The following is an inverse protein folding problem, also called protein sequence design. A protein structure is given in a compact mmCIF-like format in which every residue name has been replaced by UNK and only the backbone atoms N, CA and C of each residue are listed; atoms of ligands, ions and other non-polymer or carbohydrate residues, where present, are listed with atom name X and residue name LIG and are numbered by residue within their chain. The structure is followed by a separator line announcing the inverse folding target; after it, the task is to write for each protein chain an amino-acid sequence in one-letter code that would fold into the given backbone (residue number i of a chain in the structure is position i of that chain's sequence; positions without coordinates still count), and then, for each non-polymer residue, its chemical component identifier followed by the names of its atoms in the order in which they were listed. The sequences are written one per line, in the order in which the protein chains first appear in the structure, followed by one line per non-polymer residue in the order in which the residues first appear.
data_IF_923707097849
#
_entry.id   IF_923707097849
#
_cell.length_a   1.000
_cell.length_b   1.000
_cell.length_c   1.000
_cell.angle_alpha   90.00
_cell.angle_beta   90.00
_cell.angle_gamma   90.00
#
_symmetry.space_group_name_H-M   'P 1'
#
loop_
_entity.id
_entity.type
_entity.pdbx_description
1 polymer ?
#
# COMPACT_ATOMS: atom_id res chain seq x y z
N UNK A 1 16.24 40.82 12.05
CA UNK A 1 16.10 39.16 11.22
C UNK A 1 17.13 39.29 9.84
N UNK A 2 18.56 39.16 9.61
CA UNK A 2 19.31 39.06 8.45
C UNK A 2 18.99 37.94 7.75
N UNK A 3 18.45 37.99 6.28
CA UNK A 3 18.34 36.60 5.51
C UNK A 3 20.06 36.40 5.67
N UNK A 4 19.75 34.89 5.73
CA UNK A 4 21.19 33.92 5.27
C UNK A 4 21.52 34.13 3.90
N UNK A 5 22.63 34.38 3.10
CA UNK A 5 22.77 34.59 2.21
C UNK A 5 23.77 32.64 1.20
N UNK A 6 22.53 32.52 0.46
CA UNK A 6 23.92 31.46 0.29
C UNK A 6 23.87 31.50 -1.73
N UNK A 7 25.17 30.99 -1.61
CA UNK A 7 25.94 31.12 -3.03
C UNK A 7 25.41 30.03 -3.89
N UNK A 8 24.61 30.40 -4.66
CA UNK A 8 24.18 28.83 -5.63
C UNK A 8 24.62 29.49 -7.50
N UNK A 9 25.52 29.06 -8.17
CA UNK A 9 26.33 29.26 -9.77
C UNK A 9 26.79 31.11 -9.58
N UNK A 10 27.22 31.30 -8.28
CA UNK A 10 27.72 32.80 -8.50
C UNK A 10 27.10 34.13 -8.30
N UNK A 11 25.88 33.65 -7.98
CA UNK A 11 24.40 34.83 -7.10
C UNK A 11 24.51 34.68 -6.21
N UNK A 12 24.34 35.53 -5.55
CA UNK A 12 23.93 35.39 -3.71
C UNK A 12 22.44 35.73 -3.37
N UNK A 13 21.86 34.40 -3.64
CA UNK A 13 20.60 34.52 -3.55
C UNK A 13 19.96 34.73 -1.40
N UNK A 14 19.42 35.75 -1.51
CA UNK A 14 18.81 35.80 -0.09
C UNK A 14 17.66 34.46 0.21
N UNK A 15 17.96 33.35 0.82
CA UNK A 15 17.25 32.30 1.52
C UNK A 15 16.51 32.51 2.57
N UNK A 16 15.51 32.97 2.61
CA UNK A 16 14.38 32.68 3.60
C UNK A 16 14.21 31.16 3.98
N UNK A 17 14.87 30.80 5.17
CA UNK A 17 14.95 29.42 6.10
C UNK A 17 13.74 29.57 7.07
N UNK A 18 13.04 28.94 6.07
CA UNK A 18 11.55 28.90 6.90
C UNK A 18 11.30 27.70 7.28
N UNK A 19 11.81 26.93 8.51
CA UNK A 19 11.63 25.70 9.05
C UNK A 19 10.13 25.35 9.44
N UNK A 20 9.72 24.61 8.60
CA UNK A 20 8.37 24.06 8.86
C UNK A 20 8.64 23.36 9.82
N UNK A 21 8.20 24.05 11.32
CA UNK A 21 7.82 23.38 12.25
C UNK A 21 6.62 22.76 12.65
N UNK A 22 6.94 21.07 12.52
CA UNK A 22 5.86 20.55 12.21
C UNK A 22 5.26 20.53 13.87
N UNK A 23 4.18 21.37 14.35
CA UNK A 23 3.68 21.33 15.31
C UNK A 23 2.79 20.28 15.66
N UNK A 24 2.97 19.65 16.50
CA UNK A 24 1.81 18.25 16.98
C UNK A 24 0.33 18.48 18.02
N UNK A 25 -0.34 18.31 17.25
CA UNK A 25 -1.64 19.21 17.30
C UNK A 25 -2.26 17.52 18.38
N UNK A 26 -2.67 17.88 19.45
CA UNK A 26 -3.55 17.18 20.18
C UNK A 26 -4.79 16.89 20.27
N UNK A 27 -5.64 16.28 20.17
CA UNK A 27 -7.06 16.07 20.37
C UNK A 27 -7.39 15.45 21.41
N UNK A 28 -8.77 15.88 21.81
CA UNK A 28 -9.44 15.10 22.91
C UNK A 28 -10.10 13.90 22.51
N UNK A 29 -10.01 13.00 23.40
CA UNK A 29 -10.64 11.45 23.42
C UNK A 29 -11.60 10.93 22.12
N UNK A 30 -12.96 11.69 22.07
CA UNK A 30 -13.84 11.75 21.29
C UNK A 30 -13.36 12.51 19.90
N UNK A 31 -12.46 13.45 19.63
CA UNK A 31 -12.50 14.37 18.61
C UNK A 31 -11.11 13.25 17.74
N UNK A 32 -10.38 12.59 18.80
CA UNK A 32 -9.05 11.95 17.87
C UNK A 32 -9.72 10.63 17.55
N UNK A 33 -11.00 9.99 18.29
CA UNK A 33 -11.48 8.77 17.51
C UNK A 33 -12.27 9.24 16.22
N UNK A 34 -12.56 10.25 16.32
CA UNK A 34 -13.19 10.70 14.99
C UNK A 34 -12.54 11.33 13.66
N UNK A 35 -11.46 11.75 14.55
CA UNK A 35 -10.22 12.17 13.42
C UNK A 35 -9.33 10.44 13.02
N UNK A 36 -9.25 9.22 13.86
CA UNK A 36 -8.78 8.43 13.45
C UNK A 36 -9.62 7.64 12.06
N UNK A 37 -11.10 7.24 12.74
CA UNK A 37 -12.04 6.88 12.00
C UNK A 37 -12.02 7.42 10.02
N UNK A 38 -11.92 8.74 10.06
CA UNK A 38 -11.77 9.24 8.90
C UNK A 38 -10.59 9.08 8.15
N UNK A 39 -9.41 9.18 8.70
CA UNK A 39 -8.03 9.01 8.02
C UNK A 39 -8.41 7.20 7.86
N UNK A 40 -8.77 6.66 8.55
CA UNK A 40 -8.96 5.03 8.41
C UNK A 40 -9.35 4.84 6.77
N UNK A 41 -10.59 5.58 6.60
CA UNK A 41 -11.48 5.89 5.67
C UNK A 41 -10.88 6.34 4.71
N UNK A 42 -9.52 7.16 4.27
CA UNK A 42 -8.48 7.67 3.65
C UNK A 42 -7.71 6.90 3.26
N UNK A 43 -7.07 6.20 4.13
CA UNK A 43 -6.40 5.07 3.60
C UNK A 43 -7.03 4.06 2.84
N UNK A 44 -7.88 3.51 3.20
CA UNK A 44 -9.22 2.27 2.66
C UNK A 44 -9.20 2.78 1.19
N UNK A 45 -9.65 4.08 1.35
CA UNK A 45 -9.78 4.77 -0.48
C UNK A 45 -8.55 4.54 -1.32
N UNK A 46 -7.88 5.35 -1.16
CA UNK A 46 -6.33 4.81 -1.48
C UNK A 46 -5.39 3.87 -1.44
N UNK A 47 -6.10 2.82 -0.47
CA UNK A 47 -5.81 1.46 -1.11
C UNK A 47 -6.08 0.72 -1.98
N UNK A 48 -7.48 0.82 -2.37
CA UNK A 48 -8.41 0.68 -3.13
C UNK A 48 -8.20 0.89 -4.40
N UNK A 49 -7.53 2.99 -4.47
CA UNK A 49 -6.90 3.56 -6.07
C UNK A 49 -6.09 2.99 -6.24
N UNK A 50 -5.23 2.46 -5.37
CA UNK A 50 -3.96 2.12 -5.56
C UNK A 50 -3.84 0.47 -6.65
N UNK A 51 -5.05 -0.42 -5.78
CA UNK A 51 -4.76 -1.61 -6.16
C UNK A 51 -5.87 -1.40 -7.48
N UNK A 52 -6.45 -0.84 -7.68
CA UNK A 52 -6.85 -0.50 -9.20
C UNK A 52 -6.12 -0.19 -10.29
N UNK A 53 -5.49 0.86 -9.76
CA UNK A 53 -3.97 0.96 -10.81
C UNK A 53 -2.86 0.60 -10.23
N UNK A 54 -2.84 -0.58 -9.74
CA UNK A 54 -1.41 -1.12 -9.97
C UNK A 54 -0.93 -1.85 -11.29
N UNK A 55 -2.01 -2.32 -12.45
CA UNK A 55 -1.51 -2.56 -13.25
C UNK A 55 -1.31 -1.77 -14.56
N UNK A 56 -1.23 -0.28 -14.46
CA UNK A 56 -0.93 1.40 -14.80
C UNK A 56 0.23 1.37 -14.58
N UNK A 57 1.13 0.89 -13.34
CA UNK A 57 2.27 1.51 -12.87
C UNK A 57 3.18 0.26 -13.06
N UNK A 58 2.63 -0.84 -13.54
CA UNK A 58 3.91 -1.61 -13.80
C UNK A 58 5.10 -1.56 -14.85
N UNK A 59 4.99 -1.09 -15.87
CA UNK A 59 5.43 -0.41 -16.65
C UNK A 59 6.44 0.56 -16.13
N UNK A 60 5.70 1.51 -15.14
CA UNK A 60 7.12 2.55 -14.63
C UNK A 60 8.09 1.74 -13.89
N UNK A 61 7.73 0.80 -13.14
CA UNK A 61 8.34 0.06 -11.94
C UNK A 61 9.30 -0.19 -12.45
N UNK A 62 8.86 -1.04 -13.87
CA UNK A 62 10.16 -2.02 -14.55
C UNK A 62 11.23 -1.03 -15.04
N UNK A 63 10.44 0.29 -15.48
CA UNK A 63 11.33 1.65 -16.34
C UNK A 63 12.51 2.21 -15.41
N UNK A 64 11.77 2.25 -13.74
CA UNK A 64 12.51 2.46 -12.36
C UNK A 64 13.65 1.15 -12.18
N UNK A 65 13.54 0.07 -12.19
CA UNK A 65 14.24 -1.28 -11.77
C UNK A 65 15.54 -0.91 -12.82
N UNK A 66 15.13 -1.50 -14.48
CA UNK A 66 16.38 -1.63 -14.83
C UNK A 66 16.64 -0.49 -15.97
N UNK A 67 16.02 0.68 -15.60
CA UNK A 67 16.30 1.72 -16.25
C UNK A 67 17.06 3.00 -15.63
N UNK A 68 17.35 4.12 -15.90
CA UNK A 68 18.09 5.00 -15.58
C UNK A 68 17.10 6.04 -14.58
N UNK A 69 15.61 5.71 -14.62
CA UNK A 69 14.94 6.59 -13.68
C UNK A 69 15.03 6.15 -12.46
N UNK A 70 14.98 7.47 -11.00
CA UNK A 70 14.52 7.69 -10.01
C UNK A 70 13.71 7.08 -9.83
N UNK A 71 13.43 6.47 -8.27
CA UNK A 71 12.68 5.47 -7.98
C UNK A 71 11.63 6.72 -7.46
N UNK A 72 10.36 6.71 -7.87
CA UNK A 72 9.24 7.38 -7.20
C UNK A 72 9.08 7.38 -5.45
N UNK A 73 9.34 7.55 -4.51
CA UNK A 73 8.69 7.25 -3.26
C UNK A 73 7.50 7.09 -2.74
N UNK A 74 6.81 7.60 -3.92
CA UNK A 74 4.93 6.96 -3.68
C UNK A 74 4.47 6.50 -4.75
N UNK A 75 5.63 5.42 -5.15
CA UNK A 75 5.58 4.26 -5.90
C UNK A 75 5.28 3.17 -4.94
N UNK A 76 5.26 2.16 -5.68
CA UNK A 76 5.18 0.68 -5.01
C UNK A 76 6.11 0.23 -4.43
N UNK A 77 6.12 -0.11 -3.82
CA UNK A 77 7.12 -0.43 -2.39
C UNK A 77 7.04 -2.38 -2.08
N UNK A 78 8.06 -2.96 -1.66
CA UNK A 78 8.34 -4.30 -1.73
C UNK A 78 8.34 -4.54 -0.42
N UNK A 79 8.41 -5.70 -0.09
CA UNK A 79 9.20 -6.15 1.76
C UNK A 79 10.18 -5.51 2.27
N UNK A 80 11.19 -5.35 1.38
CA UNK A 80 12.91 -5.34 1.36
C UNK A 80 12.66 -3.74 1.65
N UNK A 81 11.48 -2.62 0.80
CA UNK A 81 11.47 -1.30 0.85
C UNK A 81 11.19 -1.06 1.84
N UNK A 82 9.93 -1.85 3.03
CA UNK A 82 9.75 -1.10 4.17
C UNK A 82 10.27 -1.52 5.00
N UNK A 83 11.08 -2.48 4.90
CA UNK A 83 12.57 -2.91 6.26
C UNK A 83 13.11 -1.97 5.85
N UNK A 84 13.56 -1.19 4.71
CA UNK A 84 14.69 -0.07 4.63
C UNK A 84 14.23 1.13 5.54
N UNK A 85 12.81 1.68 5.24
CA UNK A 85 12.13 2.56 5.45
C UNK A 85 11.88 2.50 6.97
N UNK A 86 11.69 1.54 7.36
CA UNK A 86 11.59 1.56 9.13
C UNK A 86 12.65 1.59 9.87
N UNK A 87 14.03 1.16 9.01
CA UNK A 87 15.32 1.27 9.58
C UNK A 87 15.64 2.46 9.80
N UNK A 88 15.42 3.34 8.00
CA UNK A 88 16.13 4.83 7.89
C UNK A 88 15.11 5.74 9.22
N UNK A 89 14.18 5.10 9.41
CA UNK A 89 12.49 6.11 10.46
C UNK A 89 13.41 5.64 11.96
N UNK A 90 14.23 4.40 12.17
CA UNK A 90 14.61 4.58 13.73
C UNK A 90 16.14 5.32 13.68
N UNK A 91 16.99 5.27 12.77
CA UNK A 91 18.16 5.95 12.62
C UNK A 91 17.93 7.45 12.92
N UNK A 92 17.03 7.93 12.19
CA UNK A 92 16.74 9.38 11.82
C UNK A 92 17.12 10.10 12.86
N UNK A 93 17.85 11.25 13.13
CA UNK A 93 17.15 12.36 14.08
C UNK A 93 16.49 13.54 13.76
N UNK A 94 16.21 13.47 12.70
CA UNK A 94 14.56 14.48 12.89
C UNK A 94 13.50 13.66 13.48
N UNK A 95 13.47 13.23 13.77
CA UNK A 95 12.32 12.28 14.42
C UNK A 95 12.60 12.32 16.36
N UNK A 96 11.72 12.68 17.01
CA UNK A 96 11.28 12.21 18.59
C UNK A 96 11.17 10.70 18.22
N UNK A 97 11.72 10.07 19.32
CA UNK A 97 11.31 8.88 19.85
C UNK A 97 9.45 8.80 19.71
N UNK A 98 8.51 9.47 20.65
CA UNK A 98 7.58 9.62 20.03
C UNK A 98 7.01 9.85 18.67
N UNK A 99 7.40 10.54 17.39
CA UNK A 99 6.69 10.17 16.26
C UNK A 99 7.10 9.36 15.74
N UNK A 100 8.75 8.64 15.57
CA UNK A 100 9.19 7.00 15.61
C UNK A 100 8.05 6.37 16.08
N UNK A 101 8.00 6.08 16.46
CA UNK A 101 6.71 4.50 17.42
C UNK A 101 5.77 5.53 16.51
N UNK A 102 5.29 6.45 16.73
CA UNK A 102 3.54 6.83 15.98
C UNK A 102 3.81 6.11 14.33
N UNK A 103 5.45 6.61 14.18
CA UNK A 103 5.33 5.67 12.18
C UNK A 103 5.48 4.79 12.30
N UNK A 104 6.33 3.66 13.27
CA UNK A 104 6.37 2.26 13.42
C UNK A 104 4.71 2.05 13.32
N UNK A 105 3.75 1.98 14.36
CA UNK A 105 2.58 1.76 14.39
C UNK A 105 1.64 1.92 12.83
N UNK A 106 1.76 3.17 12.09
CA UNK A 106 1.74 3.76 11.27
C UNK A 106 1.45 2.69 10.06
N UNK A 107 2.94 2.31 9.94
CA UNK A 107 3.60 1.54 8.81
C UNK A 107 2.73 0.15 9.09
N UNK A 108 2.49 -0.47 10.57
CA UNK A 108 2.10 -1.91 10.63
C UNK A 108 0.84 -1.80 10.30
N UNK A 109 -0.41 -0.91 10.47
CA UNK A 109 -1.90 -0.31 10.49
C UNK A 109 -1.85 -0.50 8.89
N UNK A 110 -1.18 0.16 8.12
CA UNK A 110 -1.88 0.39 6.83
C UNK A 110 -1.29 -0.95 6.19
N UNK A 111 0.41 -1.50 6.51
CA UNK A 111 0.40 -3.08 6.17
C UNK A 111 -0.88 -4.18 6.19
N UNK A 112 -0.99 -3.59 7.48
CA UNK A 112 -2.65 -5.34 7.95
C UNK A 112 -3.49 -4.57 7.41
N UNK A 113 -3.94 -3.66 6.90
CA UNK A 113 -5.37 -2.83 6.09
C UNK A 113 -5.14 -3.88 4.83
N UNK A 114 -3.87 -2.73 4.29
CA UNK A 114 -3.41 -3.35 2.99
C UNK A 114 -3.74 -4.91 2.49
N UNK A 115 -3.04 -5.61 3.18
CA UNK A 115 -3.14 -7.18 3.31
C UNK A 115 -4.47 -7.44 3.65
N UNK A 116 -5.40 -7.04 4.42
CA UNK A 116 -6.31 -7.59 4.33
C UNK A 116 -7.16 -7.08 3.26
N UNK A 117 -7.50 -5.82 2.64
CA UNK A 117 -7.97 -5.65 1.21
C UNK A 117 -7.59 -6.45 0.37
N UNK A 118 -6.50 -7.05 0.22
CA UNK A 118 -5.71 -7.21 -0.52
C UNK A 118 -6.43 -8.85 -0.68
N UNK A 119 -6.45 -9.58 0.40
CA UNK A 119 -7.26 -10.59 0.82
C UNK A 119 -8.77 -10.99 0.51
N UNK A 120 -9.54 -9.41 0.17
CA UNK A 120 -10.73 -9.52 0.00
C UNK A 120 -10.99 -9.42 -1.26
N UNK A 121 -10.22 -9.19 -2.12
CA UNK A 121 -10.09 -9.30 -3.52
C UNK A 121 -11.03 -10.78 -4.10
N UNK A 122 -11.61 -11.22 -4.89
CA UNK A 122 -12.43 -12.34 -5.43
C UNK A 122 -11.56 -13.08 -6.62
N UNK A 123 -10.29 -13.07 -5.91
CA UNK A 123 -9.23 -14.20 -6.96
C UNK A 123 -8.53 -15.24 -6.15
N UNK A 124 -9.06 -16.38 -6.73
CA UNK A 124 -8.22 -17.25 -5.93
C UNK A 124 -6.51 -17.36 -6.47
N UNK A 125 -6.06 -17.45 -5.52
CA UNK A 125 -5.72 -18.22 -4.27
C UNK A 125 -6.03 -17.08 -2.64
N UNK A 126 -6.61 -16.20 -3.47
CA UNK A 126 -7.14 -15.53 -1.95
C UNK A 126 -7.97 -15.60 -1.28
N UNK A 127 -8.27 -15.54 -0.17
CA UNK A 127 -9.87 -15.49 0.81
C UNK A 127 -11.22 -15.01 0.16
N UNK A 128 -10.57 -13.93 -0.43
CA UNK A 128 -11.92 -13.41 -0.68
C UNK A 128 -12.46 -14.20 -2.08
N UNK A 129 -11.64 -14.91 -3.08
CA UNK A 129 -12.32 -16.03 -3.94
C UNK A 129 -12.68 -16.83 -3.37
N UNK A 130 -12.53 -17.46 -2.40
CA UNK A 130 -13.13 -18.58 -1.23
C UNK A 130 -14.18 -18.03 -1.20
N UNK A 131 -14.84 -16.78 -0.72
CA UNK A 131 -15.68 -16.12 -0.01
C UNK A 131 -16.70 -15.86 -1.18
N UNK A 132 -16.53 -15.57 -2.73
CA UNK A 132 -16.87 -15.15 -3.83
C UNK A 132 -17.45 -16.30 -4.38
N UNK A 133 -16.57 -17.65 -4.28
CA UNK A 133 -17.34 -19.02 -4.60
C UNK A 133 -18.39 -19.31 -3.52
N UNK A 134 -18.45 -19.01 -2.56
CA UNK A 134 -19.45 -19.45 -1.31
C UNK A 134 -20.50 -18.81 -1.70
N UNK A 135 -20.73 -17.35 -1.74
CA UNK A 135 -21.72 -16.14 -1.93
C UNK A 135 -22.13 -16.81 -3.48
N UNK A 136 -21.82 -17.12 -4.30
CA UNK A 136 -22.20 -17.42 -5.80
C UNK A 136 -22.91 -19.11 -5.37
N UNK A 137 -22.34 -20.17 -4.46
CA UNK A 137 -23.17 -21.01 -4.26
C UNK A 137 -24.58 -20.87 -3.56
N UNK A 138 -24.37 -19.61 -2.64
CA UNK A 138 -25.43 -18.87 -1.87
C UNK A 138 -26.69 -18.74 -2.75
N UNK A 139 -26.18 -18.01 -3.65
CA UNK A 139 -27.13 -17.42 -4.58
C UNK A 139 -27.88 -18.28 -5.37
N UNK A 140 -26.48 -19.05 -6.18
CA UNK A 140 -27.35 -20.28 -6.81
C UNK A 140 -28.65 -20.77 -6.21
N UNK A 141 -28.40 -21.58 -4.87
CA UNK A 141 -28.96 -21.97 -4.05
C UNK A 141 -30.23 -21.45 -3.81
N UNK A 142 -30.60 -20.35 -3.79
CA UNK A 142 -31.61 -19.55 -2.87
C UNK A 142 -32.18 -19.23 -4.20
N UNK A 143 -32.10 -19.19 -5.55
CA UNK A 143 -32.53 -19.43 -6.66
C UNK A 143 -33.19 -20.46 -6.85
N UNK A 144 -32.72 -21.43 -7.44
CA UNK A 144 -33.32 -22.65 -7.08
C UNK A 144 -34.90 -22.96 -5.79
N UNK A 145 -34.45 -22.66 -5.00
CA UNK A 145 -35.15 -22.77 -3.49
C UNK A 145 -36.11 -22.33 -4.33
N UNK A 146 -36.20 -20.74 -5.14
CA UNK A 146 -37.51 -19.75 -5.23
C UNK A 146 -38.19 -20.26 -6.71
N UNK A 147 -37.63 -21.08 -7.22
CA UNK A 147 -38.22 -22.14 -8.40
C UNK A 147 -38.82 -23.35 -8.43
N UNK A 148 -38.72 -23.76 -6.97
CA UNK A 148 -39.17 -25.37 -6.91
C UNK A 148 -38.15 -26.25 -7.47
N UNK A 149 -36.89 -25.45 -7.93
CA UNK A 149 -35.96 -26.58 -8.17
C UNK A 149 -35.12 -27.59 -7.34
N UNK A 150 -34.19 -28.71 -7.27
CA UNK A 150 -33.68 -28.95 -6.25
C UNK A 150 -32.49 -28.35 -6.26
N UNK A 151 -31.29 -28.65 -5.61
CA UNK A 151 -29.95 -28.13 -4.54
C UNK A 151 -29.23 -28.35 -5.92
N UNK A 152 -28.63 -27.40 -6.36
CA UNK A 152 -27.67 -27.73 -7.66
C UNK A 152 -26.03 -28.73 -6.43
N UNK A 153 -25.58 -29.09 -7.21
CA UNK A 153 -24.24 -29.57 -6.94
C UNK A 153 -23.23 -27.71 -6.40
N UNK A 154 -22.46 -28.28 -5.80
CA UNK A 154 -21.55 -27.62 -4.78
C UNK A 154 -21.00 -26.53 -6.38
N UNK A 155 -20.14 -25.95 -6.12
CA UNK A 155 -19.35 -25.03 -7.12
C UNK A 155 -17.54 -26.06 -7.50
N UNK A 156 -17.57 -26.40 -8.45
CA UNK A 156 -16.36 -27.14 -8.08
C UNK A 156 -14.96 -26.06 -8.53
N UNK A 157 -14.36 -26.04 -7.35
CA UNK A 157 -13.28 -25.09 -7.03
C UNK A 157 -12.22 -25.51 -8.25
N UNK A 158 -12.05 -27.00 -8.50
CA UNK A 158 -11.41 -27.33 -9.10
C UNK A 158 -11.18 -27.19 -10.78
N UNK A 159 -12.17 -26.61 -11.10
CA UNK A 159 -12.32 -25.55 -12.76
C UNK A 159 -11.67 -24.69 -12.47
N UNK A 160 -11.21 -24.27 -11.29
CA UNK A 160 -10.52 -22.37 -11.34
C UNK A 160 -9.19 -22.87 -11.17
N UNK A 161 -8.47 -23.74 -10.97
CA UNK A 161 -7.37 -24.68 -10.98
C UNK A 161 -6.58 -23.84 -12.12
N UNK A 162 -6.97 -23.23 -13.33
CA UNK A 162 -5.86 -22.84 -13.79
C UNK A 162 -6.19 -21.65 -13.82
N UNK A 163 -7.36 -20.84 -13.86
CA UNK A 163 -7.13 -19.24 -13.50
C UNK A 163 -6.50 -19.05 -12.37
N UNK A 164 -6.28 -20.19 -11.27
CA UNK A 164 -5.59 -19.56 -9.47
C UNK A 164 -4.23 -20.07 -9.91
N UNK A 165 -3.76 -20.43 -10.85
CA UNK A 165 -2.40 -20.60 -11.01
C UNK A 165 -2.00 -19.55 -12.03
N UNK A 166 -2.57 -18.71 -12.64
CA UNK A 166 -2.01 -17.46 -13.55
C UNK A 166 -1.98 -16.41 -13.05
N UNK A 167 -3.10 -16.21 -11.56
CA UNK A 167 -2.91 -15.20 -10.75
C UNK A 167 -1.86 -15.59 -9.98
N UNK A 168 -1.48 -16.81 -9.24
CA UNK A 168 -0.26 -16.86 -8.50
C UNK A 168 0.94 -16.34 -9.42
N UNK A 169 0.97 -16.96 -10.52
CA UNK A 169 1.99 -16.90 -11.50
C UNK A 169 2.47 -15.22 -11.01
N UNK A 170 1.65 -14.16 -11.48
CA UNK A 170 1.33 -13.36 -11.91
C UNK A 170 1.87 -12.18 -10.70
N UNK A 171 1.37 -12.51 -9.28
CA UNK A 171 1.45 -12.02 -8.00
C UNK A 171 3.08 -12.47 -7.42
N UNK A 172 3.53 -13.81 -7.92
CA UNK A 172 4.40 -13.94 -7.34
C UNK A 172 5.94 -13.74 -9.00
N UNK A 173 5.24 -13.32 -9.79
CA UNK A 173 5.92 -12.18 -10.74
C UNK A 173 6.20 -10.98 -10.52
N UNK A 174 5.20 -10.23 -9.67
CA UNK A 174 5.10 -8.89 -9.40
C UNK A 174 5.86 -8.63 -7.91
N UNK A 175 5.70 -10.09 -6.93
CA UNK A 175 6.55 -9.70 -5.93
C UNK A 175 7.87 -9.70 -6.19
N UNK A 176 8.38 -10.42 -7.30
CA UNK A 176 9.97 -10.68 -7.90
C UNK A 176 10.65 -9.43 -8.19
N UNK A 177 9.55 -8.89 -8.97
CA UNK A 177 10.30 -7.33 -9.74
C UNK A 177 10.03 -6.52 -8.46
N UNK A 178 9.20 -6.29 -7.63
CA UNK A 178 9.52 -5.79 -6.15
C UNK A 178 10.74 -5.60 -5.37
N UNK A 179 11.02 -6.89 -5.13
CA UNK A 179 12.14 -7.46 -4.30
C UNK A 179 13.10 -6.46 -5.18
N UNK A 180 13.77 -7.20 -6.79
CA UNK A 180 14.67 -6.51 -7.91
C UNK A 180 14.52 -5.03 -7.46
N UNK A 181 13.67 -4.67 -7.66
CA UNK A 181 13.38 -2.91 -7.52
C UNK A 181 14.17 -2.41 -6.51
N UNK A 182 13.61 -3.14 -5.26
CA UNK A 182 13.87 -2.71 -3.63
C UNK A 182 15.70 -2.53 -3.58
N UNK A 183 16.32 -3.65 -4.06
CA UNK A 183 17.36 -4.06 -3.74
C UNK A 183 18.54 -3.29 -4.93
N UNK A 184 17.87 -3.05 -6.15
CA UNK A 184 18.83 -2.39 -7.46
C UNK A 184 18.64 -0.90 -7.30
N UNK A 185 17.25 -0.37 -7.39
CA UNK A 185 17.09 0.79 -7.10
C UNK A 185 15.96 1.71 -5.57
N UNK A 186 16.82 1.55 -4.28
CA UNK A 186 15.96 1.69 -3.52
C UNK A 186 15.52 3.08 -3.62
N UNK A 187 14.24 3.37 -2.48
CA UNK A 187 13.69 4.59 -1.94
C UNK A 187 14.44 4.92 -1.15
N UNK A 188 14.64 5.97 -1.28
CA UNK A 188 15.28 7.17 0.05
C UNK A 188 14.13 8.14 0.23
N UNK A 189 14.27 7.82 1.62
CA UNK A 189 13.74 9.07 2.40
C UNK A 189 14.65 9.94 2.40
N UNK A 190 14.36 11.33 2.23
CA UNK A 190 14.56 12.54 2.47
C UNK A 190 14.23 13.30 3.50
N UNK A 191 14.15 13.12 4.64
CA UNK A 191 14.08 13.63 5.97
C UNK A 191 14.48 15.15 6.38
#
# INVERSE_FOLDING_TARGET
MTPASRELDGEKIGVLGVVNEIGTITYGPFTALGKATTFTGEILQNSITSLISLPSKIPDLINQTFGNQERDPEGLVGVVGVARVSGETADTKALTTREKIATFILIIASLNLFVGMFNLLPLLPLDGGHMAVAIADGFRNLRAKRKGLAKPAPFDVERLTPITMVVFVLMASLSLLLLTADILNPIRLNF
#
